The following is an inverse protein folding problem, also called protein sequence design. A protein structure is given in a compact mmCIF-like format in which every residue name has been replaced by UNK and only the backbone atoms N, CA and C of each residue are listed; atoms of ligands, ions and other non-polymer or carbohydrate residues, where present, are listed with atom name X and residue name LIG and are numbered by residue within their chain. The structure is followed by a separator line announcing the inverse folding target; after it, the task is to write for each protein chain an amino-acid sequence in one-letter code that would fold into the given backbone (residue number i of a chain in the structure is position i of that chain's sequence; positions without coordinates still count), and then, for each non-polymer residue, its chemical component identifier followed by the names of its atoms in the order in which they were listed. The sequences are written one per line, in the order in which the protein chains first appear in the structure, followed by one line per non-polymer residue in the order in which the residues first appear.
data_IF_308579854955
#
_entry.id   IF_308579854955
#
_cell.length_a   1.000
_cell.length_b   1.000
_cell.length_c   1.000
_cell.angle_alpha   90.00
_cell.angle_beta   90.00
_cell.angle_gamma   90.00
#
_symmetry.space_group_name_H-M   'P 1'
#
loop_
_entity.id
_entity.type
_entity.pdbx_description
1 polymer ?
#
# COMPACT_ATOMS: atom_id res chain seq x y z
N UNK A 1 -6.25 -26.96 -8.95
CA UNK A 1 -6.26 -27.23 -7.48
C UNK A 1 -6.99 -25.29 -7.01
N UNK A 2 -8.01 -25.51 -6.78
CA UNK A 2 -8.91 -24.43 -6.30
C UNK A 2 -7.86 -23.59 -5.59
N UNK A 3 -7.71 -22.18 -5.25
CA UNK A 3 -6.40 -21.53 -4.40
C UNK A 3 -7.58 -21.08 -3.24
N UNK A 4 -7.59 -20.89 -1.94
CA UNK A 4 -8.79 -20.48 -1.16
C UNK A 4 -8.23 -19.10 -1.12
N UNK A 5 -9.15 -18.32 -0.71
CA UNK A 5 -9.40 -17.24 -0.58
C UNK A 5 -8.28 -16.65 0.76
N UNK A 6 -7.92 -15.80 0.71
CA UNK A 6 -6.78 -15.56 1.84
C UNK A 6 -5.46 -16.38 1.84
N UNK A 7 -4.92 -17.46 0.81
CA UNK A 7 -3.79 -17.54 0.79
C UNK A 7 -2.96 -16.55 0.46
N UNK A 8 -1.65 -16.84 1.03
CA UNK A 8 -0.71 -15.92 0.89
C UNK A 8 0.12 -15.97 -0.48
N UNK A 9 0.34 -17.22 -0.97
CA UNK A 9 0.61 -18.06 -1.84
C UNK A 9 0.44 -17.11 -3.42
N UNK A 10 -1.42 -16.38 -2.86
CA UNK A 10 -1.67 -15.80 -3.82
C UNK A 10 -1.61 -14.35 -4.42
N UNK A 11 -0.50 -13.92 -3.71
CA UNK A 11 0.84 -12.87 -3.65
C UNK A 11 1.51 -12.91 -4.82
N UNK A 12 1.78 -14.09 -5.29
CA UNK A 12 2.36 -14.83 -6.24
C UNK A 12 2.10 -14.96 -7.71
N UNK A 13 0.66 -15.07 -7.62
CA UNK A 13 -0.29 -14.94 -9.10
C UNK A 13 0.14 -13.79 -9.60
N UNK A 14 0.62 -13.85 -11.36
CA UNK A 14 0.45 -12.88 -12.20
C UNK A 14 -0.29 -11.67 -12.01
N UNK A 15 -1.44 -11.76 -12.21
CA UNK A 15 -2.38 -10.94 -11.60
C UNK A 15 -1.67 -10.15 -10.55
N UNK A 16 -1.48 -10.29 -9.08
CA UNK A 16 -1.30 -9.86 -8.06
C UNK A 16 -0.26 -9.32 -8.16
N UNK A 17 0.93 -9.92 -9.11
CA UNK A 17 2.50 -9.21 -9.08
C UNK A 17 2.16 -8.09 -10.48
N UNK A 18 1.25 -7.98 -11.40
CA UNK A 18 1.47 -7.02 -12.25
C UNK A 18 0.43 -5.69 -11.43
N UNK A 19 -0.86 -6.28 -10.35
CA UNK A 19 -1.07 -5.10 -9.70
C UNK A 19 -0.16 -4.34 -8.80
N UNK A 20 0.81 -4.97 -8.12
CA UNK A 20 1.80 -4.94 -7.09
C UNK A 20 2.84 -4.13 -8.03
N UNK A 21 3.05 -3.95 -9.05
CA UNK A 21 4.00 -3.58 -10.10
C UNK A 21 3.36 -2.12 -10.39
N UNK A 22 1.91 -2.15 -10.50
CA UNK A 22 1.43 -0.84 -11.20
C UNK A 22 1.49 0.79 -10.74
N UNK A 23 0.89 1.30 -11.53
CA UNK A 23 0.96 2.47 -11.01
C UNK A 23 -0.06 3.01 -10.16
N UNK A 24 -1.49 2.31 -10.31
CA UNK A 24 -2.54 2.38 -9.53
C UNK A 24 -2.25 2.60 -7.76
N UNK A 25 -2.71 3.57 -7.31
CA UNK A 25 -2.27 3.72 -5.55
C UNK A 25 -3.22 2.35 -4.94
N UNK A 26 -2.92 2.40 -3.95
CA UNK A 26 -3.68 1.36 -2.92
C UNK A 26 -4.81 2.39 -2.75
N UNK A 27 -5.56 1.49 -1.92
CA UNK A 27 -6.88 1.86 -1.30
C UNK A 27 -6.65 1.44 0.01
N UNK A 28 -6.45 2.35 0.81
CA UNK A 28 -5.99 2.18 2.15
C UNK A 28 -7.26 2.15 3.00
N UNK A 29 -8.09 0.68 3.62
CA UNK A 29 -9.03 0.97 4.86
C UNK A 29 -8.31 0.59 5.43
N UNK A 30 -8.74 1.74 7.28
CA UNK A 30 -8.24 1.78 8.25
C UNK A 30 -9.05 2.01 9.37
N UNK A 31 -9.24 1.52 11.17
CA UNK A 31 -10.29 2.13 11.62
C UNK A 31 -9.31 3.35 12.44
N UNK A 32 -10.65 4.41 12.25
CA UNK A 32 -9.85 6.10 13.10
C UNK A 32 -10.23 5.84 14.78
N UNK A 33 -10.20 6.28 15.59
CA UNK A 33 -9.57 6.54 16.46
C UNK A 33 -11.14 6.70 17.52
N UNK A 34 -12.02 6.96 16.96
CA UNK A 34 -13.51 6.94 17.15
C UNK A 34 -14.21 5.58 16.88
N UNK A 35 -13.40 4.67 15.68
CA UNK A 35 -13.92 3.33 15.60
C UNK A 35 -14.56 3.65 14.57
N UNK A 36 -15.08 4.95 13.60
CA UNK A 36 -15.22 4.57 12.32
C UNK A 36 -14.41 4.51 11.35
N UNK A 37 -14.85 3.51 10.35
CA UNK A 37 -14.02 3.07 9.22
C UNK A 37 -13.36 4.50 8.18
N UNK A 38 -12.54 4.47 7.72
CA UNK A 38 -11.72 5.43 6.82
C UNK A 38 -11.27 4.37 5.70
N UNK A 39 -11.16 5.45 4.42
CA UNK A 39 -10.19 4.66 3.05
C UNK A 39 -9.52 5.99 2.65
N UNK A 40 -8.32 5.76 2.22
CA UNK A 40 -7.66 6.87 1.47
C UNK A 40 -7.12 6.20 0.44
N UNK A 41 -6.78 6.91 -0.90
CA UNK A 41 -5.96 6.56 -1.90
C UNK A 41 -4.19 6.73 -1.13
N UNK A 42 -3.22 5.48 -1.23
CA UNK A 42 -1.97 6.20 -0.69
C UNK A 42 -0.78 5.05 -1.96
N UNK A 43 0.18 5.91 -2.12
CA UNK A 43 1.30 5.24 -2.68
C UNK A 43 1.82 4.13 -1.57
N UNK A 44 2.79 2.93 -2.66
CA UNK A 44 2.64 1.63 -1.58
C UNK A 44 4.21 1.57 -2.88
N UNK A 45 5.04 0.41 -1.96
CA UNK A 45 5.95 0.01 -2.45
C UNK A 45 5.86 -1.53 -1.97
N UNK A 46 6.22 -2.38 -2.99
CA UNK A 46 6.43 -3.91 -2.70
C UNK A 46 7.65 -4.54 -3.02
N UNK A 47 8.23 -4.80 -1.89
CA UNK A 47 9.68 -5.57 -1.95
C UNK A 47 10.11 -6.55 -1.75
N UNK A 48 8.93 -7.42 -2.04
CA UNK A 48 8.60 -8.91 -2.20
C UNK A 48 7.81 -9.56 -1.16
N UNK A 49 7.93 -8.87 0.21
CA UNK A 49 7.53 -9.59 1.26
C UNK A 49 6.53 -8.64 2.01
N UNK A 50 6.61 -7.12 2.06
CA UNK A 50 5.96 -6.52 2.65
C UNK A 50 5.69 -5.23 1.37
N UNK A 51 4.19 -5.19 2.01
CA UNK A 51 3.40 -3.40 1.18
C UNK A 51 4.13 -2.73 2.39
N UNK A 52 5.03 -1.51 1.68
CA UNK A 52 5.61 -0.42 2.98
C UNK A 52 5.00 0.87 2.08
N UNK A 53 4.66 2.15 3.01
CA UNK A 53 3.75 3.07 2.37
C UNK A 53 4.77 4.15 3.89
N UNK A 54 5.28 5.32 2.77
CA UNK A 54 5.82 6.08 3.46
C UNK A 54 5.06 7.22 3.96
N UNK A 55 4.79 7.96 5.38
CA UNK A 55 3.65 8.94 5.46
C UNK A 55 4.49 10.08 6.21
N UNK A 56 4.21 11.33 6.09
CA UNK A 56 4.75 12.42 7.35
C UNK A 56 4.31 12.42 8.91
N UNK A 57 5.53 12.06 9.91
CA UNK A 57 5.30 12.02 11.26
C UNK A 57 4.19 12.65 11.79
N UNK A 58 3.51 13.29 11.70
CA UNK A 58 2.19 13.72 12.11
C UNK A 58 1.38 13.51 11.46
N UNK A 59 1.08 12.61 10.51
CA UNK A 59 -0.29 12.31 9.83
C UNK A 59 -0.87 11.59 10.63
N UNK A 60 -2.02 12.14 11.10
CA UNK A 60 -3.32 11.71 11.84
C UNK A 60 -3.90 10.31 12.23
N UNK A 61 -3.49 9.86 10.71
CA UNK A 61 -3.71 8.25 10.45
C UNK A 61 -2.91 7.60 11.64
N UNK A 62 -1.90 7.98 11.79
CA UNK A 62 -0.82 7.06 12.40
C UNK A 62 -1.05 6.94 13.81
N UNK A 63 -2.15 7.77 14.45
CA UNK A 63 -2.58 7.70 15.93
C UNK A 63 -3.19 6.31 15.85
N UNK A 64 -4.31 6.87 14.72
CA UNK A 64 -5.51 5.39 14.58
C UNK A 64 -4.66 4.03 14.36
N UNK A 65 -3.87 4.02 13.55
CA UNK A 65 -3.21 2.87 13.37
C UNK A 65 -2.47 2.55 14.62
N UNK A 66 -1.95 3.61 15.71
CA UNK A 66 -1.35 2.71 16.59
C UNK A 66 -2.18 2.24 17.56
N UNK A 67 -3.63 2.94 17.60
CA UNK A 67 -4.53 2.36 18.51
C UNK A 67 -4.80 1.15 17.77
N UNK A 68 -5.34 1.04 16.41
CA UNK A 68 -5.98 -0.56 15.77
C UNK A 68 -4.97 -0.69 14.63
N UNK A 69 -4.11 -1.41 14.57
CA UNK A 69 -3.09 -1.64 13.38
C UNK A 69 -4.23 -2.73 12.63
N UNK A 70 -4.94 -2.92 12.42
CA UNK A 70 -5.72 -3.95 11.66
C UNK A 70 -6.28 -2.82 10.20
N UNK A 71 -5.41 -3.56 9.10
CA UNK A 71 -6.08 -2.81 8.11
C UNK A 71 -6.49 -4.08 7.20
N UNK A 72 -7.33 -2.84 6.19
CA UNK A 72 -7.49 -3.50 4.61
C UNK A 72 -6.87 -2.66 3.70
N UNK A 73 -6.26 -3.04 2.36
CA UNK A 73 -6.61 -2.58 1.43
C UNK A 73 -6.81 -3.14 -0.01
N UNK A 74 -7.18 -2.36 -1.20
CA UNK A 74 -7.42 -2.71 -2.19
C UNK A 74 -6.60 -1.98 -3.29
N UNK A 75 -5.57 -3.07 -4.08
CA UNK A 75 -5.39 -2.61 -5.56
C UNK A 75 -6.04 -3.19 -6.58
N UNK A 76 -6.66 -2.15 -7.61
CA UNK A 76 -7.65 -2.97 -8.70
C UNK A 76 -7.35 -1.97 -9.70
N UNK A 77 -8.01 -2.74 -11.03
CA UNK A 77 -7.61 -1.73 -12.56
C UNK A 77 -9.25 -1.49 -13.00
N UNK A 78 -9.25 -0.54 -13.72
CA UNK A 78 -10.10 0.16 -14.38
C UNK A 78 -10.72 -0.71 -16.06
N UNK A 79 -10.14 -1.54 -16.39
CA UNK A 79 -9.84 -1.84 -17.20
C UNK A 79 -10.45 -3.34 -17.45
N UNK A 80 -11.83 -3.81 -18.04
CA UNK A 80 -12.49 -4.82 -18.18
C UNK A 80 -11.70 -5.99 -19.04
N UNK A 81 -11.62 -7.31 -18.52
CA UNK A 81 -11.91 -7.73 -17.40
C UNK A 81 -11.21 -7.15 -16.18
N UNK A 82 -11.72 -6.95 -14.96
CA UNK A 82 -10.94 -6.06 -13.86
C UNK A 82 -10.32 -7.29 -12.93
N UNK A 83 -8.52 -6.38 -12.78
CA UNK A 83 -8.24 -7.05 -11.70
C UNK A 83 -8.50 -6.42 -10.10
N UNK A 84 -8.42 -7.45 -9.56
CA UNK A 84 -8.33 -7.09 -7.92
C UNK A 84 -7.85 -7.63 -7.16
N UNK A 85 -6.79 -6.88 -6.36
CA UNK A 85 -5.90 -7.51 -5.29
C UNK A 85 -6.34 -6.98 -4.28
N UNK A 86 -7.00 -7.80 -3.41
CA UNK A 86 -7.73 -7.66 -1.84
C UNK A 86 -6.61 -8.17 -0.71
N UNK A 87 -6.08 -7.16 -0.11
CA UNK A 87 -5.08 -7.58 1.13
C UNK A 87 -5.30 -6.99 2.77
N UNK A 88 -5.78 -7.91 3.61
CA UNK A 88 -5.83 -7.81 4.93
C UNK A 88 -4.50 -8.24 5.33
N UNK A 89 -3.85 -7.61 6.64
CA UNK A 89 -3.30 -7.48 7.42
C UNK A 89 -3.44 -6.45 8.50
N UNK A 90 -1.83 -6.74 9.17
CA UNK A 90 -1.70 -5.48 10.33
C UNK A 90 -0.31 -5.03 9.71
N UNK A 91 -0.88 -3.33 10.55
CA UNK A 91 0.27 -2.08 10.23
C UNK A 91 1.52 -2.57 10.90
N UNK A 92 2.23 -2.40 10.69
CA UNK A 92 3.47 -2.34 11.64
C UNK A 92 4.05 -0.51 11.35
N UNK A 93 4.41 0.64 12.67
CA UNK A 93 4.47 1.98 12.49
C UNK A 93 6.08 1.77 12.55
N UNK A 94 7.14 2.33 11.61
CA UNK A 94 8.58 2.56 11.64
C UNK A 94 8.89 3.72 11.89
N UNK A 95 9.47 4.70 12.72
CA UNK A 95 9.86 5.70 12.35
C UNK A 95 11.14 5.35 11.82
N UNK A 96 11.24 6.60 10.56
CA UNK A 96 12.21 6.71 10.21
C UNK A 96 12.99 8.25 10.03
N UNK A 97 14.24 8.33 10.76
CA UNK A 97 15.39 9.38 10.51
C UNK A 97 15.54 9.95 8.81
N UNK A 98 15.24 11.28 8.18
CA UNK A 98 15.63 11.28 6.98
C UNK A 98 14.55 10.84 5.91
N UNK A 99 14.48 10.05 4.86
CA UNK A 99 13.82 9.86 4.14
C UNK A 99 13.08 8.31 4.18
N UNK A 100 11.95 8.05 3.52
CA UNK A 100 11.86 6.30 3.26
C UNK A 100 12.57 5.57 1.82
N UNK A 101 13.13 5.31 1.95
CA UNK A 101 13.50 4.72 0.48
C UNK A 101 12.63 4.37 -0.21
N UNK A 102 11.59 3.53 0.12
CA UNK A 102 10.01 3.01 -0.23
C UNK A 102 9.25 3.69 -0.76
N UNK A 103 9.45 5.23 -0.22
CA UNK A 103 8.54 6.56 -0.83
C UNK A 103 8.90 6.66 -2.01
N UNK A 104 10.13 6.94 -1.93
CA UNK A 104 11.35 7.31 -3.41
C UNK A 104 10.95 6.52 -4.25
N UNK A 105 11.13 5.14 -4.03
CA UNK A 105 10.73 3.92 -5.05
C UNK A 105 9.68 3.96 -5.54
N UNK A 106 8.31 4.21 -4.48
CA UNK A 106 7.62 4.59 -5.26
C UNK A 106 7.12 5.68 -6.10
N UNK A 107 7.65 6.71 -5.65
CA UNK A 107 7.41 8.21 -6.56
C UNK A 107 8.17 7.89 -8.06
N UNK A 108 9.07 7.04 -8.14
CA UNK A 108 9.91 6.31 -9.58
C UNK A 108 8.69 5.67 -9.95
N UNK A 109 7.89 5.53 -9.55
CA UNK A 109 7.03 3.99 -10.31
C UNK A 109 5.73 4.47 -10.85
N UNK A 110 5.55 5.40 -9.77
CA UNK A 110 4.18 6.80 -9.88
C UNK A 110 4.83 7.84 -11.32
N UNK A 111 5.89 8.45 -11.29
CA UNK A 111 6.17 9.80 -12.63
C UNK A 111 7.05 9.14 -13.30
N UNK A 112 7.93 8.07 -12.80
CA UNK A 112 8.89 7.86 -13.48
C UNK A 112 10.45 8.56 -12.69
N UNK A 113 11.09 7.95 -13.67
CA UNK A 113 12.68 8.10 -13.01
C UNK A 113 13.37 9.45 -12.43
N UNK A 114 12.70 10.41 -13.61
CA UNK A 114 13.32 11.85 -13.17
C UNK A 114 12.21 12.74 -12.72
N UNK A 115 10.98 12.40 -12.58
CA UNK A 115 9.95 13.56 -11.85
C UNK A 115 9.78 12.79 -10.25
N UNK A 116 10.26 11.39 -10.48
CA UNK A 116 10.14 11.10 -9.12
C UNK A 116 11.53 11.07 -8.12
N UNK A 117 12.56 11.27 -8.69
CA UNK A 117 13.56 11.91 -7.70
C UNK A 117 13.16 13.08 -7.33
N UNK A 118 12.49 14.00 -8.35
CA UNK A 118 12.34 15.10 -8.50
C UNK A 118 11.74 15.76 -7.16
N UNK A 119 10.46 14.60 -6.93
CA UNK A 119 9.39 14.97 -5.91
C UNK A 119 9.59 14.37 -4.60
N UNK A 120 10.84 13.58 -4.60
CA UNK A 120 11.31 12.98 -3.17
C UNK A 120 12.15 13.38 -2.46
N UNK A 121 12.90 14.60 -3.29
CA UNK A 121 14.27 15.04 -3.07
C UNK A 121 13.43 16.01 -2.22
#
# INVERSE_FOLDING_TARGET
MPVKQGDLGLLQHPASQELLASKIPARLAYVWTDGSPRVIPIWFHWNGKEIVMGTPPKAPKLKALAKNPRVSLTIDDNVFPHKVLLVRGTARLEPVNGGVPEYAMAAERYFGPEQGKAWAA
#
